data_IF_946152450540
#
_entry.id   IF_946152450540
#
_cell.length_a   1.000
_cell.length_b   1.000
_cell.length_c   1.000
_cell.angle_alpha   90.00
_cell.angle_beta   90.00
_cell.angle_gamma   90.00
#
_symmetry.space_group_name_H-M   'P 1'
#
loop_
_entity.id
_entity.type
_entity.pdbx_description
1 polymer ?
#
# COMPACT_ATOMS: atom_id res chain seq x y z
N UNK A 1 -9.68 10.58 -7.94
CA UNK A 1 -9.65 11.08 -6.83
C UNK A 1 -8.61 12.80 -7.29
N UNK A 2 -9.09 13.47 -6.89
CA UNK A 2 -8.24 14.84 -7.26
C UNK A 2 -7.21 14.90 -6.01
N UNK A 3 -6.22 14.73 -6.55
CA UNK A 3 -4.42 15.71 -5.41
C UNK A 3 -4.84 17.18 -6.07
N UNK A 4 -4.22 17.81 -5.01
CA UNK A 4 -3.90 19.41 -5.23
C UNK A 4 -2.46 19.63 -4.98
N UNK A 5 -1.78 19.74 -6.30
CA UNK A 5 0.02 19.56 -5.95
C UNK A 5 0.28 20.74 -5.19
N UNK A 6 -0.33 21.50 -5.27
CA UNK A 6 0.45 23.29 -4.40
C UNK A 6 0.11 23.00 -2.84
N UNK A 7 -0.62 22.25 -2.32
CA UNK A 7 -0.73 22.31 -1.00
C UNK A 7 0.04 21.21 -0.48
N UNK A 8 0.26 21.69 1.34
CA UNK A 8 1.66 21.04 2.39
C UNK A 8 0.81 20.31 2.96
N UNK A 9 1.24 18.89 3.80
CA UNK A 9 0.33 18.59 5.06
C UNK A 9 0.55 19.22 6.24
N UNK A 10 -0.63 19.53 6.75
CA UNK A 10 -0.48 20.14 8.02
C UNK A 10 -0.09 19.01 9.07
N UNK A 11 0.03 19.90 10.42
CA UNK A 11 0.35 18.85 11.54
C UNK A 11 -1.10 19.41 12.40
N UNK A 12 -2.07 18.43 12.74
CA UNK A 12 -3.47 18.43 13.38
C UNK A 12 -3.19 17.63 14.38
N UNK A 13 -2.58 17.11 14.74
CA UNK A 13 -2.12 16.74 16.25
C UNK A 13 -0.62 16.64 16.39
N UNK A 14 -0.51 17.19 17.46
CA UNK A 14 1.44 17.46 18.21
C UNK A 14 0.88 17.13 19.91
N UNK A 15 1.53 15.69 19.66
CA UNK A 15 1.65 14.77 21.37
C UNK A 15 2.70 14.33 22.04
N UNK A 16 3.75 15.19 21.52
CA UNK A 16 4.90 14.73 22.04
C UNK A 16 5.64 13.70 21.06
N UNK A 17 5.77 12.08 21.42
CA UNK A 17 6.32 11.01 20.50
C UNK A 17 5.15 10.89 19.91
N UNK A 18 3.92 11.18 20.30
CA UNK A 18 2.73 11.64 18.84
C UNK A 18 2.52 12.19 18.12
N UNK A 19 2.28 12.06 16.44
CA UNK A 19 1.68 13.10 15.81
C UNK A 19 0.48 12.50 14.33
N UNK A 20 -0.19 13.87 14.14
CA UNK A 20 -0.64 13.28 12.83
C UNK A 20 -0.33 14.79 11.86
N UNK A 21 -0.47 14.31 11.11
CA UNK A 21 -0.58 15.26 9.49
C UNK A 21 -1.40 14.90 9.43
N UNK A 22 -2.42 15.95 8.13
CA UNK A 22 -3.06 15.75 7.40
C UNK A 22 -2.63 16.66 5.97
N UNK A 23 -2.45 15.79 5.24
CA UNK A 23 -1.94 16.01 3.73
C UNK A 23 -3.36 16.62 2.63
N UNK A 24 -4.49 16.56 3.47
CA UNK A 24 -5.46 17.36 2.35
C UNK A 24 -5.44 17.42 0.66
N UNK A 25 -5.17 16.10 0.25
CA UNK A 25 -5.18 15.19 -0.64
C UNK A 25 -4.31 15.99 -1.82
N UNK A 26 -2.91 16.55 -0.97
CA UNK A 26 -1.53 17.03 -1.66
C UNK A 26 -1.48 15.65 -2.03
N UNK A 27 -0.07 15.83 -2.56
CA UNK A 27 1.26 14.90 -3.43
C UNK A 27 1.83 13.90 -2.07
N UNK A 28 1.43 12.16 -2.39
CA UNK A 28 1.92 11.57 -1.42
C UNK A 28 2.90 11.09 -1.07
N UNK A 29 3.94 11.46 -2.25
CA UNK A 29 5.36 11.33 -1.93
C UNK A 29 5.62 12.81 -0.87
N UNK A 30 5.56 13.50 -1.44
CA UNK A 30 5.74 14.69 -0.41
C UNK A 30 5.17 14.95 0.88
N UNK A 31 3.82 14.65 1.28
CA UNK A 31 3.32 14.42 2.23
C UNK A 31 4.07 13.19 3.42
N UNK A 32 4.08 11.86 2.53
CA UNK A 32 5.54 11.13 3.06
C UNK A 32 6.91 11.05 3.55
N UNK A 33 7.54 12.19 2.92
CA UNK A 33 8.42 12.64 3.16
C UNK A 33 8.64 13.12 4.76
N UNK A 34 7.80 14.23 4.68
CA UNK A 34 7.17 15.19 5.68
C UNK A 34 6.75 14.29 6.60
N UNK A 35 6.50 13.55 7.17
CA UNK A 35 5.72 12.22 8.03
C UNK A 35 6.93 11.73 8.62
N UNK A 36 7.92 11.10 7.28
CA UNK A 36 9.08 10.36 8.07
C UNK A 36 10.12 11.24 8.97
N UNK A 37 10.34 12.15 8.48
CA UNK A 37 10.87 13.62 8.78
C UNK A 37 10.40 13.78 10.66
N UNK A 38 9.70 14.19 10.39
CA UNK A 38 8.84 14.48 11.50
C UNK A 38 8.71 13.06 12.68
N UNK A 39 8.51 12.29 12.34
CA UNK A 39 9.04 10.73 13.04
C UNK A 39 10.65 10.50 13.64
N UNK A 40 11.39 10.56 12.43
CA UNK A 40 12.71 11.19 13.21
C UNK A 40 12.96 12.01 14.14
N UNK A 41 12.49 13.05 13.87
CA UNK A 41 12.76 14.01 15.23
C UNK A 41 12.24 13.93 16.07
N UNK A 42 10.98 13.13 16.29
CA UNK A 42 10.74 12.76 17.72
C UNK A 42 11.36 11.65 18.00
N UNK A 43 11.56 10.59 17.40
CA UNK A 43 12.46 9.43 17.64
C UNK A 43 13.29 10.29 18.47
N UNK A 44 14.10 10.31 17.64
CA UNK A 44 15.34 11.55 18.28
C UNK A 44 15.39 12.05 19.75
N UNK A 45 14.08 12.79 19.93
CA UNK A 45 13.62 13.53 21.31
C UNK A 45 13.34 12.41 22.49
N UNK A 46 12.59 11.38 21.88
CA UNK A 46 11.27 10.65 22.99
C UNK A 46 12.20 9.54 23.17
N UNK A 47 12.57 8.75 22.37
CA UNK A 47 13.55 7.24 22.12
C UNK A 47 12.66 6.67 21.20
N UNK A 48 10.94 7.13 20.58
CA UNK A 48 10.43 6.72 19.65
C UNK A 48 9.34 7.51 19.62
N UNK A 49 8.55 7.35 17.68
CA UNK A 49 7.55 8.16 17.65
C UNK A 49 6.76 7.13 17.31
N UNK A 50 5.29 7.59 16.78
CA UNK A 50 4.18 7.02 15.92
C UNK A 50 3.59 8.75 15.34
N UNK A 51 3.46 7.91 14.04
CA UNK A 51 3.23 9.61 13.32
C UNK A 51 1.99 8.66 12.10
N UNK A 52 0.64 9.36 12.28
CA UNK A 52 -0.24 9.24 11.88
C UNK A 52 -0.46 10.44 10.13
N UNK A 53 -0.45 9.66 9.28
CA UNK A 53 -0.62 10.45 7.73
C UNK A 53 -2.28 10.42 7.15
N UNK A 54 -3.14 11.23 7.15
CA UNK A 54 -4.48 10.82 6.54
C UNK A 54 -4.25 11.78 5.43
N UNK A 55 -5.39 11.72 4.40
CA UNK A 55 -5.71 12.39 3.68
C UNK A 55 -5.20 12.64 2.42
N UNK A 56 -3.86 11.40 2.33
CA UNK A 56 -2.79 11.69 1.14
C UNK A 56 -2.91 11.45 -0.42
N UNK A 57 -2.52 11.91 -1.05
CA UNK A 57 -2.39 11.21 -2.42
C UNK A 57 -1.62 9.46 -2.14
N UNK A 58 -1.23 8.83 -3.19
CA UNK A 58 -0.55 7.91 -3.47
C UNK A 58 1.06 8.21 -2.88
N UNK A 59 1.45 7.58 -2.06
CA UNK A 59 2.32 7.31 -0.99
C UNK A 59 3.40 6.82 -2.13
N UNK A 60 3.62 6.46 -3.37
CA UNK A 60 4.51 5.41 -3.94
C UNK A 60 5.34 4.20 -3.64
N UNK A 61 6.32 3.88 -3.30
CA UNK A 61 6.88 2.92 -2.92
C UNK A 61 7.05 2.93 -1.38
N UNK A 62 6.41 2.25 -0.81
CA UNK A 62 6.56 2.22 0.79
C UNK A 62 8.07 1.75 1.76
N UNK A 63 8.93 1.41 0.91
CA UNK A 63 10.49 1.04 1.18
C UNK A 63 10.74 1.80 0.97
N UNK A 64 10.76 3.17 0.39
CA UNK A 64 11.35 4.56 0.43
C UNK A 64 10.92 5.19 1.71
N UNK A 65 10.44 5.04 2.69
CA UNK A 65 9.71 5.34 3.79
C UNK A 65 10.90 4.95 4.74
N UNK A 66 10.99 3.82 4.46
CA UNK A 66 10.88 2.50 5.50
C UNK A 66 13.03 2.42 5.27
N UNK A 67 13.63 2.94 3.76
CA UNK A 67 15.02 3.33 3.73
C UNK A 67 15.03 4.69 4.17
N UNK A 68 14.79 5.66 4.24
CA UNK A 68 14.56 7.21 4.88
C UNK A 68 14.70 7.24 6.42
N UNK A 69 13.74 5.84 7.01
CA UNK A 69 13.74 5.78 8.65
C UNK A 69 15.32 5.02 8.61
N UNK A 70 15.49 4.38 8.35
CA UNK A 70 17.02 3.37 8.46
C UNK A 70 18.16 4.10 7.62
N UNK A 71 18.52 5.33 7.08
CA UNK A 71 19.49 6.06 6.46
C UNK A 71 19.46 7.01 7.71
N UNK A 72 18.63 7.00 8.89
CA UNK A 72 18.49 8.19 9.56
C UNK A 72 19.05 7.65 11.18
N UNK A 73 19.06 5.61 11.24
CA UNK A 73 19.64 4.70 11.91
C UNK A 73 18.19 4.94 12.90
N UNK A 74 17.05 4.91 12.50
CA UNK A 74 15.69 4.11 13.03
C UNK A 74 15.74 2.74 12.53
N UNK A 75 14.48 2.17 12.95
CA UNK A 75 13.99 0.55 12.85
C UNK A 75 12.62 1.37 12.85
N UNK A 76 11.75 1.06 11.46
CA UNK A 76 10.60 1.89 11.30
C UNK A 76 9.74 0.75 10.68
N UNK A 77 8.30 1.10 11.09
CA UNK A 77 7.37 -0.22 10.88
C UNK A 77 6.30 1.11 9.78
N UNK A 78 5.90 0.68 8.90
CA UNK A 78 5.28 1.51 7.73
C UNK A 78 4.09 0.52 7.36
N UNK A 79 2.71 0.73 7.58
CA UNK A 79 1.34 0.66 7.31
C UNK A 79 0.57 1.21 6.83
N UNK A 80 0.15 0.55 5.58
CA UNK A 80 -0.90 1.77 4.65
C UNK A 80 -2.19 0.90 4.31
N UNK A 81 -2.92 1.80 4.36
CA UNK A 81 -4.58 1.70 4.12
C UNK A 81 -5.17 2.67 2.94
N UNK A 82 -5.64 2.40 2.03
CA UNK A 82 -6.31 2.92 1.24
C UNK A 82 -7.84 2.50 1.32
N UNK A 83 -7.93 4.03 1.44
CA UNK A 83 -9.97 4.27 1.77
C UNK A 83 -10.49 3.82 0.64
N UNK A 84 -11.78 3.15 0.20
CA UNK A 84 -12.44 2.79 -0.71
C UNK A 84 -12.17 1.68 -1.89
N UNK A 85 -10.42 1.67 -1.93
CA UNK A 85 -10.23 0.53 -2.74
C UNK A 85 -10.34 -1.13 -1.95
N UNK A 86 -11.39 -1.32 -2.29
CA UNK A 86 -11.74 -3.01 -1.86
C UNK A 86 -11.45 -3.91 -3.13
N UNK A 87 -10.68 -4.09 -3.19
CA UNK A 87 -9.70 -5.30 -4.02
C UNK A 87 -9.62 -6.67 -3.91
N UNK A 88 -9.37 -6.63 -2.49
CA UNK A 88 -8.74 -8.06 -2.08
C UNK A 88 -9.84 -9.13 -1.15
N UNK A 89 -9.86 -9.90 -1.15
CA UNK A 89 -10.79 -10.58 -0.47
C UNK A 89 -9.69 -11.38 0.26
N UNK A 90 -10.20 -11.56 1.58
CA UNK A 90 -9.66 -12.32 2.68
C UNK A 90 -9.52 -13.61 2.46
N UNK A 91 -8.26 -14.21 3.67
CA UNK A 91 -8.18 -15.32 3.48
C UNK A 91 -9.78 -16.63 3.35
N UNK A 92 -9.95 -17.68 2.41
CA UNK A 92 -11.11 -18.30 2.85
C UNK A 92 -12.56 -17.72 2.35
N UNK A 93 -12.12 -16.00 1.45
CA UNK A 93 -13.28 -15.44 1.22
C UNK A 93 -13.29 -15.35 0.20
N UNK A 94 -14.44 -14.57 -0.63
CA UNK A 94 -14.57 -14.24 -2.36
C UNK A 94 -14.74 -12.90 -2.84
N UNK A 95 -15.73 -12.00 -1.29
CA UNK A 95 -15.83 -10.82 -1.15
C UNK A 95 -14.51 -9.97 -1.38
N UNK A 96 -15.04 -8.76 -1.82
CA UNK A 96 -13.55 -7.89 -1.44
C UNK A 96 -14.08 -7.22 -0.38
N UNK A 97 -12.97 -7.23 0.93
CA UNK A 97 -12.83 -6.59 1.89
C UNK A 97 -11.87 -5.64 2.61
N UNK A 98 -10.98 -5.82 1.50
CA UNK A 98 -9.29 -4.94 1.78
C UNK A 98 -9.00 -4.32 0.59
N UNK A 99 -8.01 -3.55 1.04
CA UNK A 99 -6.85 -2.85 -0.32
C UNK A 99 -5.74 -3.64 -0.13
N UNK A 100 -4.98 -3.50 -1.07
CA UNK A 100 -3.19 -4.40 -0.57
C UNK A 100 -2.41 -3.73 -0.20
N UNK A 101 -3.25 -3.00 0.94
CA UNK A 101 -2.40 -2.79 2.29
C UNK A 101 -0.93 -2.75 2.35
N UNK A 102 -0.28 -2.06 1.95
CA UNK A 102 1.23 -2.52 2.04
C UNK A 102 2.15 -2.21 3.25
N UNK A 103 2.74 -3.42 3.68
CA UNK A 103 3.74 -3.22 5.08
C UNK A 103 5.65 -2.89 4.49
N UNK A 104 5.75 -1.70 5.07
CA UNK A 104 7.39 -1.54 5.15
C UNK A 104 8.18 -1.73 6.26
N UNK A 105 9.01 -2.28 6.31
CA UNK A 105 10.04 -2.36 7.77
C UNK A 105 11.37 -2.21 7.23
N UNK A 106 12.37 -1.19 7.80
CA UNK A 106 13.39 -0.77 7.54
C UNK A 106 14.22 -0.90 8.83
N UNK A 107 15.66 -1.71 9.12
CA UNK A 107 16.17 -1.69 9.97
C UNK A 107 17.66 -1.31 9.51
N UNK A 108 18.20 -0.20 10.19
CA UNK A 108 19.53 0.12 9.99
C UNK A 108 20.95 -0.84 9.68
N UNK A 109 21.37 -1.07 8.91
CA UNK A 109 22.39 -1.63 9.28
C UNK A 109 23.84 -0.72 9.28
N UNK A 110 24.89 -0.98 10.44
CA UNK A 110 26.08 -0.06 10.52
C UNK A 110 27.03 -0.79 9.19
N UNK A 111 27.42 0.03 7.70
CA UNK A 111 28.09 0.14 7.20
C UNK A 111 27.76 -1.46 5.65
N UNK A 112 26.64 -1.41 5.84
CA UNK A 112 26.08 -2.59 4.63
C UNK A 112 25.11 -1.65 4.51
N UNK A 113 24.23 -2.31 3.10
CA UNK A 113 22.60 -2.20 3.04
C UNK A 113 22.24 -2.42 4.32
N UNK A 114 21.10 -1.59 4.01
CA UNK A 114 20.05 -2.01 5.28
C UNK A 114 18.88 -2.66 4.93
N UNK A 115 18.33 -3.70 5.96
CA UNK A 115 17.12 -4.35 5.97
C UNK A 115 16.02 -4.02 5.97
N UNK A 116 15.63 -4.32 4.18
CA UNK A 116 14.32 -3.61 3.92
C UNK A 116 13.19 -4.55 3.28
N UNK A 117 12.17 -4.65 4.35
CA UNK A 117 10.82 -5.47 3.91
C UNK A 117 9.90 -4.13 3.01
N UNK A 118 9.38 -4.44 2.10
CA UNK A 118 8.34 -3.89 0.88
C UNK A 118 7.49 -4.59 0.58
N UNK A 119 6.10 -4.88 0.90
CA UNK A 119 5.37 -5.90 0.58
C UNK A 119 4.01 -5.62 0.47
N UNK A 120 2.95 -5.90 -0.64
CA UNK A 120 1.75 -5.90 -0.04
C UNK A 120 1.10 -7.01 0.74
N UNK A 121 -0.08 -6.66 1.63
CA UNK A 121 -0.67 -8.11 1.74
C UNK A 121 -1.76 -8.69 0.93
N UNK A 122 -1.71 -8.36 -0.26
CA UNK A 122 -2.13 -9.05 -1.04
C UNK A 122 -0.93 -9.79 -2.34
N UNK A 123 -1.41 -10.78 -2.94
CA UNK A 123 -0.82 -11.85 -4.14
C UNK A 123 -0.06 -11.01 -4.91
N UNK A 124 -0.97 -9.88 -5.36
CA UNK A 124 -0.38 -9.34 -6.48
C UNK A 124 -0.90 -7.28 -5.94
N UNK A 125 -0.25 -6.82 -6.77
CA UNK A 125 -0.90 -5.19 -6.54
C UNK A 125 -1.59 -5.35 -7.56
N UNK A 126 -2.82 -3.84 -8.06
CA UNK A 126 -4.02 -3.99 -8.90
C UNK A 126 -2.65 -3.46 -10.27
N UNK A 127 -2.14 -3.06 -10.34
CA UNK A 127 -1.71 -2.08 -11.29
C UNK A 127 -0.41 -3.38 -12.34
N UNK A 128 -0.64 -4.89 -11.35
CA UNK A 128 0.01 -5.59 -12.16
C UNK A 128 -1.59 -6.94 -12.66
N UNK A 129 -2.54 -6.03 -12.39
CA UNK A 129 -3.93 -7.50 -12.97
C UNK A 129 -4.16 -6.12 -14.24
N UNK A 130 -4.20 -5.29 -13.72
CA UNK A 130 -4.23 -4.06 -15.15
C UNK A 130 -3.52 -4.42 -16.54
N UNK A 131 -1.97 -4.22 -16.00
CA UNK A 131 -1.25 -4.64 -17.44
C UNK A 131 -1.49 -6.24 -17.58
N UNK A 132 -1.82 -7.16 -16.71
CA UNK A 132 -2.17 -8.55 -17.32
C UNK A 132 -3.32 -8.63 -18.03
N UNK A 133 -4.27 -7.94 -17.94
CA UNK A 133 -5.84 -7.48 -18.73
C UNK A 133 -5.58 -6.93 -20.28
N UNK A 134 -4.04 -5.80 -20.01
CA UNK A 134 -3.93 -5.54 -21.51
C UNK A 134 -2.79 -6.32 -22.45
N UNK A 135 -2.80 -8.05 -21.82
CA UNK A 135 -1.99 -8.88 -22.72
C UNK A 135 -0.53 -8.76 -22.44
N UNK A 136 -0.55 -7.85 -21.51
CA UNK A 136 1.15 -8.02 -20.73
C UNK A 136 1.57 -9.11 -20.04
N UNK A 137 2.67 -8.99 -18.84
CA UNK A 137 3.17 -9.88 -18.13
C UNK A 137 1.85 -11.19 -17.63
N UNK A 138 1.72 -12.30 -17.70
CA UNK A 138 0.64 -13.02 -16.69
C UNK A 138 1.34 -13.20 -15.43
N UNK A 139 -0.40 -13.27 -14.71
CA UNK A 139 -0.46 -13.48 -13.04
C UNK A 139 0.20 -14.55 -12.31
N UNK A 140 0.68 -14.50 -11.10
CA UNK A 140 1.29 -15.42 -11.22
C UNK A 140 0.16 -16.73 -10.41
N UNK A 141 0.15 -18.11 -10.23
CA UNK A 141 -1.36 -18.59 -10.06
C UNK A 141 -1.52 -18.54 -8.93
N UNK A 142 -2.61 -18.69 -8.70
CA UNK A 142 -3.77 -18.14 -7.46
C UNK A 142 -3.73 -16.87 -6.99
N UNK A 143 -3.60 -15.65 -8.03
CA UNK A 143 -3.42 -14.34 -7.65
C UNK A 143 -4.99 -13.73 -7.98
N UNK A 144 -5.86 -14.29 -8.82
CA UNK A 144 -7.10 -13.97 -8.26
C UNK A 144 -8.02 -14.82 -8.12
N UNK A 145 -9.49 -15.00 -7.44
CA UNK A 145 -10.74 -15.34 -7.19
C UNK A 145 -11.77 -15.05 -7.66
N UNK A 146 -12.28 -15.68 -8.11
CA UNK A 146 -13.84 -15.79 -8.79
C UNK A 146 -14.65 -15.85 -7.60
N UNK A 147 -15.91 -15.29 -7.97
CA UNK A 147 -17.37 -15.27 -7.16
C UNK A 147 -17.39 -16.74 -6.81
N UNK A 148 -17.45 -17.64 -7.68
CA UNK A 148 -17.33 -18.94 -7.47
C UNK A 148 -16.59 -19.76 -5.92
N UNK A 149 -15.51 -18.87 -5.92
CA UNK A 149 -14.62 -19.51 -5.21
C UNK A 149 -13.24 -20.18 -5.66
N UNK A 150 -13.17 -20.09 -7.29
CA UNK A 150 -12.25 -20.62 -8.11
C UNK A 150 -10.94 -19.71 -8.33
N UNK A 151 -9.41 -20.22 -7.97
CA UNK A 151 -8.70 -19.69 -7.93
C UNK A 151 -8.24 -19.95 -9.27
N UNK A 152 -8.02 -18.33 -9.83
CA UNK A 152 -7.39 -18.08 -11.16
C UNK A 152 -6.31 -17.15 -11.73
N UNK A 153 -6.05 -17.03 -12.49
CA UNK A 153 -4.96 -15.96 -13.12
C UNK A 153 -5.51 -15.18 -14.02
N UNK A 154 -7.09 -15.34 -14.70
CA UNK A 154 -7.98 -14.75 -15.71
C UNK A 154 -8.24 -12.56 -15.42
N UNK A 155 -7.82 -11.90 -15.91
CA UNK A 155 -7.93 -10.34 -14.58
C UNK A 155 -9.23 -10.20 -15.22
N UNK A 156 -9.89 -10.62 -16.43
CA UNK A 156 -11.58 -10.69 -16.80
C UNK A 156 -12.71 -11.27 -15.37
N UNK A 157 -11.84 -11.70 -14.16
CA UNK A 157 -12.86 -11.67 -13.65
C UNK A 157 -13.03 -10.59 -12.50
N UNK A 158 -11.88 -9.74 -12.25
CA UNK A 158 -12.17 -8.69 -11.65
C UNK A 158 -12.57 -7.14 -12.87
N UNK A 159 -12.70 -7.17 -13.78
CA UNK A 159 -12.90 -6.09 -14.55
C UNK A 159 -13.72 -6.76 -15.72
N UNK A 160 -13.99 -7.04 -15.87
CA UNK A 160 -14.98 -8.06 -17.44
C UNK A 160 -14.22 -8.05 -17.86
N UNK A 161 -15.02 -8.01 -19.47
CA UNK A 161 -14.11 -8.28 -20.64
C UNK A 161 -14.28 -6.60 -21.50
N UNK A 162 -13.05 -6.48 -21.94
CA UNK A 162 -12.53 -4.51 -21.60
C UNK A 162 -11.95 -4.79 -23.54
N UNK A 163 -12.45 -3.56 -24.21
CA UNK A 163 -11.68 -3.26 -25.35
C UNK A 163 -10.33 -3.34 -25.24
N UNK A 164 -9.57 -2.77 -26.16
CA UNK A 164 -7.95 -2.15 -26.19
C UNK A 164 -7.82 -0.91 -25.80
N UNK A 165 -9.17 -0.18 -26.00
CA UNK A 165 -8.99 0.96 -25.37
C UNK A 165 -9.64 1.59 -24.16
N UNK A 166 -10.81 0.63 -23.81
CA UNK A 166 -11.17 0.90 -22.27
C UNK A 166 -10.33 0.44 -21.24
N UNK A 167 -10.12 1.78 -20.35
CA UNK A 167 -9.53 1.61 -19.11
C UNK A 167 -9.93 0.50 -18.01
N UNK A 168 -9.55 -0.51 -17.58
CA UNK A 168 -9.97 -1.17 -16.88
C UNK A 168 -10.51 -1.16 -15.77
N UNK A 169 -11.97 -1.76 -15.22
CA UNK A 169 -12.49 -0.71 -14.17
C UNK A 169 -13.27 -2.05 -13.41
N UNK A 170 -12.67 -2.34 -12.21
CA UNK A 170 -12.86 -3.27 -11.21
C UNK A 170 -14.42 -3.24 -10.57
N UNK A 171 -14.84 -2.14 -10.93
CA UNK A 171 -16.25 -2.30 -10.59
C UNK A 171 -17.41 -3.35 -12.00
N UNK A 172 -16.76 -3.50 -12.99
CA UNK A 172 -17.13 -4.46 -14.00
C UNK A 172 -17.10 -5.71 -13.81
N UNK A 173 -16.20 -6.10 -12.83
CA UNK A 173 -16.39 -7.81 -12.08
C UNK A 173 -16.52 -8.49 -11.11
N UNK A 174 -16.60 -9.44 -10.62
CA UNK A 174 -17.01 -10.01 -9.48
C UNK A 174 -15.96 -10.43 -8.62
N UNK A 175 -14.70 -10.74 -9.57
CA UNK A 175 -13.57 -11.22 -8.45
C UNK A 175 -12.88 -10.58 -7.87
N UNK A 176 -12.12 -11.06 -7.07
CA UNK A 176 -11.25 -9.99 -6.24
C UNK A 176 -9.52 -10.50 -5.92
N UNK A 177 -8.48 -9.61 -5.91
CA UNK A 177 -7.29 -10.22 -5.65
C UNK A 177 -6.93 -11.38 -4.32
N UNK A 178 -6.44 -12.19 -4.50
CA UNK A 178 -5.63 -12.93 -3.17
C UNK A 178 -5.13 -12.56 -1.83
N UNK A 179 -5.42 -12.57 -1.00
CA UNK A 179 -4.68 -12.15 0.11
C UNK A 179 -3.18 -12.99 0.14
N UNK A 180 -2.66 -12.05 0.47
CA UNK A 180 -0.53 -12.66 0.30
C UNK A 180 -0.91 -14.22 1.65
N UNK A 181 0.09 -15.04 1.00
CA UNK A 181 -0.09 -16.62 2.03
C UNK A 181 -1.33 -17.07 2.06
N UNK A 182 -0.75 -18.73 1.90
CA UNK A 182 -1.74 -19.49 2.37
C UNK A 182 -1.77 -20.63 3.60
N UNK A 183 -0.99 -19.52 4.68
CA UNK A 183 -0.76 -20.69 5.66
C UNK A 183 -1.02 -19.95 7.17
N UNK A 184 -1.18 -20.52 7.96
CA UNK A 184 -1.71 -20.32 9.08
C UNK A 184 -1.34 -18.31 9.65
N UNK A 185 -1.94 -17.40 9.33
CA UNK A 185 -2.14 -16.40 10.18
C UNK A 185 -1.79 -15.32 8.70
N UNK A 186 -2.22 -15.99 7.22
CA UNK A 186 -2.77 -15.33 6.47
C UNK A 186 -3.76 -14.76 6.26
N UNK A 187 -4.60 -13.63 6.76
CA UNK A 187 -6.10 -14.15 6.48
C UNK A 187 -5.80 -12.21 6.82
#
# INVERSE_FOLDING_TARGET
DWVFPNIEAELVIDAGALACLDAKQGFGQVAGERAVDEGIVRARKHGVSVVGLKNSGHLGRIGDWAERAADAGYVSFHFVNVRGSLLVAPFGGTDRRGSTSPLAIGIPSKGKEHIILDMATSTVAEGKVMVAQKGGKPLPQGALIDSSGNLTINPEVMYGKISDDEVPDSENGSGAITAFGLHKGSG
#
